data_IF_638231932086
#
_entry.id   IF_638231932086
#
_cell.length_a   1.000
_cell.length_b   1.000
_cell.length_c   1.000
_cell.angle_alpha   90.00
_cell.angle_beta   90.00
_cell.angle_gamma   90.00
#
_symmetry.space_group_name_H-M   'P 1'
#
loop_
_entity.id
_entity.type
_entity.pdbx_description
1 polymer ?
#
# COMPACT_ATOMS: atom_id res chain seq x y z
N UNK A 1 14.72 -31.54 -32.60
CA UNK A 1 15.08 -30.38 -32.35
C UNK A 1 13.52 -29.89 -31.15
N UNK A 2 13.85 -30.23 -30.02
CA UNK A 2 13.13 -29.49 -28.87
C UNK A 2 12.51 -28.19 -29.12
N UNK A 3 11.37 -27.44 -28.51
CA UNK A 3 11.52 -25.97 -28.18
C UNK A 3 12.43 -25.36 -27.84
N UNK A 4 13.25 -26.42 -25.74
CA UNK A 4 14.31 -26.07 -25.23
C UNK A 4 15.59 -25.59 -26.53
N UNK A 5 15.51 -26.72 -26.82
CA UNK A 5 16.72 -26.83 -27.94
C UNK A 5 16.96 -24.94 -29.01
N UNK A 6 15.77 -24.82 -29.11
CA UNK A 6 15.73 -23.18 -29.67
C UNK A 6 15.32 -22.30 -28.02
N UNK A 7 15.60 -22.26 -27.42
CA UNK A 7 15.59 -21.55 -26.30
C UNK A 7 14.46 -20.97 -25.99
N UNK A 8 13.46 -21.54 -26.38
CA UNK A 8 11.94 -21.02 -26.07
C UNK A 8 11.53 -21.79 -25.11
N UNK A 9 11.82 -21.66 -23.67
CA UNK A 9 11.47 -21.68 -22.24
C UNK A 9 9.92 -21.95 -22.93
N UNK A 10 9.14 -23.26 -22.48
CA UNK A 10 7.69 -23.26 -22.22
C UNK A 10 7.26 -22.53 -21.33
N UNK A 11 6.95 -21.25 -21.15
CA UNK A 11 5.54 -20.56 -20.70
C UNK A 11 4.79 -21.14 -20.70
N UNK A 12 4.09 -21.67 -19.57
CA UNK A 12 3.09 -22.31 -18.90
C UNK A 12 2.10 -20.96 -18.91
N UNK A 13 1.65 -20.65 -20.15
CA UNK A 13 0.37 -19.39 -19.83
C UNK A 13 -0.38 -19.83 -18.83
N UNK A 14 0.10 -19.43 -17.60
CA UNK A 14 -0.84 -19.44 -16.58
C UNK A 14 -1.65 -18.26 -16.96
N UNK A 15 -3.30 -19.27 -16.77
CA UNK A 15 -4.58 -18.02 -17.01
C UNK A 15 -4.18 -17.07 -15.82
N UNK A 16 -4.03 -16.09 -15.49
CA UNK A 16 -4.03 -15.24 -14.10
C UNK A 16 -5.14 -14.02 -14.59
N UNK A 17 -5.70 -13.94 -13.41
CA UNK A 17 -6.20 -12.91 -13.74
C UNK A 17 -5.71 -11.34 -13.11
N UNK A 18 -5.84 -10.32 -13.88
CA UNK A 18 -5.17 -9.16 -13.26
C UNK A 18 -5.94 -8.34 -12.30
N UNK A 19 -5.18 -7.93 -11.18
CA UNK A 19 -6.39 -7.23 -10.02
C UNK A 19 -5.50 -5.64 -10.28
N UNK A 20 -6.52 -5.37 -10.44
CA UNK A 20 -5.65 -3.68 -10.65
C UNK A 20 -6.18 -2.79 -9.14
N UNK A 21 -5.34 -1.82 -9.14
CA UNK A 21 -5.64 -0.35 -8.07
C UNK A 21 -6.81 -0.10 -9.30
N UNK A 22 -7.95 0.27 -8.79
CA UNK A 22 -8.84 1.31 -9.81
C UNK A 22 -8.64 2.38 -9.32
N UNK A 23 -8.23 2.93 -7.97
CA UNK A 23 -8.41 4.34 -7.50
C UNK A 23 -7.46 4.93 -8.37
N UNK A 24 -5.81 4.31 -8.66
CA UNK A 24 -5.17 4.82 -9.28
C UNK A 24 -5.59 5.00 -10.98
N UNK A 25 -6.24 3.87 -11.69
CA UNK A 25 -6.50 3.99 -12.98
C UNK A 25 -7.55 4.88 -13.01
N UNK A 26 -8.71 5.26 -12.05
CA UNK A 26 -9.59 6.22 -12.35
C UNK A 26 -9.36 7.84 -11.99
N UNK A 27 -8.39 8.09 -11.02
CA UNK A 27 -8.11 9.20 -10.37
C UNK A 27 -6.93 10.17 -11.42
N UNK A 28 -6.10 9.58 -12.29
CA UNK A 28 -5.47 9.70 -12.89
C UNK A 28 -6.25 10.50 -14.04
N UNK A 29 -7.17 10.07 -15.22
CA UNK A 29 -7.55 10.57 -16.28
C UNK A 29 -8.61 11.98 -15.59
N UNK A 30 -9.49 11.59 -14.09
CA UNK A 30 -10.10 12.70 -13.76
C UNK A 30 -8.99 13.79 -13.37
N UNK A 31 -7.61 13.93 -13.39
CA UNK A 31 -6.81 15.14 -12.89
C UNK A 31 -6.95 15.99 -14.50
N UNK A 32 -6.66 14.89 -15.39
CA UNK A 32 -6.18 15.99 -16.77
C UNK A 32 -7.57 16.39 -17.30
N UNK A 33 -9.25 15.31 -17.08
CA UNK A 33 -10.13 16.12 -17.72
C UNK A 33 -11.35 16.19 -17.00
N UNK A 34 -10.53 17.53 -16.02
CA UNK A 34 -11.05 17.85 -14.45
C UNK A 34 -12.21 19.20 -15.01
N UNK A 35 -13.01 19.16 -16.44
CA UNK A 35 -14.24 20.08 -16.51
C UNK A 35 -15.63 19.23 -16.48
N UNK A 36 -16.77 19.93 -16.05
CA UNK A 36 -17.74 19.21 -15.41
C UNK A 36 -18.25 19.14 -16.77
N UNK A 37 -18.10 18.24 -17.61
CA UNK A 37 -19.16 17.96 -18.96
C UNK A 37 -18.76 17.03 -19.27
N UNK A 38 -19.42 16.27 -20.84
CA UNK A 38 -20.19 14.95 -21.16
C UNK A 38 -18.67 14.71 -22.08
N UNK A 39 -17.54 15.88 -22.48
CA UNK A 39 -16.94 15.68 -23.23
C UNK A 39 -15.53 14.74 -22.17
N UNK A 40 -15.48 15.62 -21.23
CA UNK A 40 -14.31 14.98 -20.24
C UNK A 40 -14.93 13.71 -19.39
N UNK A 41 -16.03 13.46 -19.56
CA UNK A 41 -16.68 12.06 -18.83
C UNK A 41 -16.14 10.85 -20.29
N UNK A 42 -16.66 11.20 -21.58
CA UNK A 42 -16.09 10.42 -22.27
C UNK A 42 -14.83 10.28 -22.50
N UNK A 43 -13.94 11.28 -22.10
CA UNK A 43 -12.63 11.14 -22.38
C UNK A 43 -11.69 10.27 -21.34
N UNK A 44 -11.97 10.37 -19.92
CA UNK A 44 -11.97 9.60 -18.73
C UNK A 44 -12.53 8.24 -19.09
N UNK A 45 -13.48 7.59 -19.66
CA UNK A 45 -14.76 6.51 -19.96
C UNK A 45 -13.14 5.75 -20.78
N UNK A 46 -12.73 6.49 -21.97
CA UNK A 46 -12.05 5.95 -22.97
C UNK A 46 -10.71 5.85 -22.43
N UNK A 47 -9.93 6.34 -21.14
CA UNK A 47 -8.80 6.57 -20.71
C UNK A 47 -8.84 5.50 -20.03
N UNK A 48 -9.65 5.28 -19.24
CA UNK A 48 -9.44 3.88 -18.04
C UNK A 48 -10.16 2.74 -19.11
N UNK A 49 -10.33 2.22 -20.12
CA UNK A 49 -10.82 1.18 -20.91
C UNK A 49 -9.56 1.19 -21.65
N UNK A 50 -8.97 2.28 -22.12
CA UNK A 50 -7.63 2.01 -22.78
C UNK A 50 -6.20 1.40 -21.67
N UNK A 51 -6.40 1.91 -20.51
CA UNK A 51 -5.16 1.30 -19.60
C UNK A 51 -5.50 0.42 -18.97
N UNK A 52 -6.60 -0.10 -18.94
CA UNK A 52 -7.13 -1.69 -18.39
C UNK A 52 -6.66 -2.61 -19.80
N UNK A 53 -6.55 -2.14 -20.85
CA UNK A 53 -6.21 -2.88 -22.46
C UNK A 53 -5.14 -3.07 -22.17
N UNK A 54 -4.31 -1.98 -22.37
CA UNK A 54 -2.60 -1.80 -21.94
C UNK A 54 -2.04 -2.58 -20.82
N UNK A 55 -2.52 -2.55 -19.38
CA UNK A 55 -2.42 -2.93 -18.52
C UNK A 55 -2.55 -5.12 -18.47
N UNK A 56 -3.59 -5.56 -19.09
CA UNK A 56 -4.05 -6.95 -19.44
C UNK A 56 -2.73 -6.91 -20.55
N UNK A 57 -2.21 -6.42 -21.59
CA UNK A 57 -1.34 -7.02 -22.14
C UNK A 57 -0.03 -7.06 -22.07
N UNK A 58 0.24 -6.30 -21.24
CA UNK A 58 1.48 -6.08 -20.36
C UNK A 58 1.83 -7.10 -19.74
N UNK A 59 0.50 -7.66 -18.66
CA UNK A 59 0.58 -8.67 -17.70
C UNK A 59 0.59 -10.09 -18.17
N UNK A 60 -0.08 -9.86 -19.66
CA UNK A 60 -0.12 -11.41 -20.26
C UNK A 60 -1.79 -12.46 -19.66
N UNK A 61 -2.79 -11.36 -19.46
CA UNK A 61 -3.92 -11.62 -18.53
C UNK A 61 -4.86 -11.47 -19.28
N UNK A 62 -5.66 -12.60 -19.06
CA UNK A 62 -7.08 -12.54 -20.40
C UNK A 62 -8.12 -11.88 -19.55
N UNK A 63 -8.24 -11.76 -17.95
CA UNK A 63 -9.54 -11.50 -17.53
C UNK A 63 -8.86 -10.10 -16.79
N UNK A 64 -9.88 -9.33 -15.23
CA UNK A 64 -9.58 -8.46 -14.67
C UNK A 64 -10.24 -8.45 -14.02
N UNK A 65 -9.93 -7.80 -12.41
CA UNK A 65 -10.33 -7.20 -11.47
C UNK A 65 -10.25 -6.25 -11.17
N UNK A 66 -11.02 -4.98 -11.37
CA UNK A 66 -10.47 -3.90 -10.80
C UNK A 66 -11.21 -3.46 -8.99
N UNK A 67 -10.09 -3.10 -8.59
CA UNK A 67 -10.77 -2.91 -7.00
C UNK A 67 -10.80 -1.29 -6.86
N UNK A 68 -11.55 -0.60 -5.70
CA UNK A 68 -11.72 1.12 -5.18
C UNK A 68 -12.33 1.02 -3.97
N UNK A 69 -11.48 1.98 -3.23
CA UNK A 69 -12.16 2.58 -2.49
C UNK A 69 -12.99 2.92 -2.56
N UNK A 70 -14.18 3.05 -1.19
CA UNK A 70 -15.24 3.93 -0.92
C UNK A 70 -14.84 5.14 -0.02
N UNK A 71 -15.82 5.72 0.40
CA UNK A 71 -15.72 6.77 1.75
C UNK A 71 -15.53 6.71 3.03
N UNK A 72 -15.43 4.96 3.35
CA UNK A 72 -15.38 4.48 4.62
C UNK A 72 -14.09 3.78 4.78
N UNK A 73 -13.07 3.92 5.57
CA UNK A 73 -11.46 3.33 6.12
C UNK A 73 -11.82 2.56 7.43
N UNK A 74 -11.63 1.33 7.71
CA UNK A 74 -11.66 0.59 8.72
C UNK A 74 -10.44 1.22 10.09
N UNK A 75 -9.51 1.87 8.99
CA UNK A 75 -8.26 2.91 9.81
C UNK A 75 -8.72 3.91 10.76
N UNK A 76 -10.00 4.77 10.16
CA UNK A 76 -10.60 5.46 11.19
C UNK A 76 -10.86 5.36 12.54
N UNK A 77 -11.36 4.27 12.61
CA UNK A 77 -11.47 3.37 13.79
C UNK A 77 -10.29 2.82 14.74
N UNK A 78 -8.82 3.39 13.91
CA UNK A 78 -7.68 2.79 14.78
C UNK A 78 -6.76 4.11 15.43
N UNK A 79 -7.02 5.18 14.52
CA UNK A 79 -6.56 6.82 14.92
C UNK A 79 -7.85 7.60 14.42
N UNK A 80 -7.80 8.75 15.13
CA UNK A 80 -8.76 10.15 14.54
C UNK A 80 -7.84 10.69 13.35
N UNK A 81 -6.65 10.83 12.87
CA UNK A 81 -6.07 11.60 12.40
C UNK A 81 -5.40 10.91 11.38
N UNK A 82 -5.83 9.81 10.44
CA UNK A 82 -5.97 8.72 9.93
C UNK A 82 -6.26 9.82 8.29
N UNK A 83 -4.87 10.02 7.56
CA UNK A 83 -5.55 10.86 6.25
C UNK A 83 -6.01 12.39 6.45
N UNK A 84 -5.47 12.46 7.26
CA UNK A 84 -6.10 14.02 7.75
C UNK A 84 -5.30 15.15 7.09
N UNK A 85 -4.05 14.64 6.65
CA UNK A 85 -3.26 16.01 5.56
C UNK A 85 -4.04 15.83 4.14
N UNK A 86 -5.03 14.62 3.83
CA UNK A 86 -5.83 14.63 2.70
C UNK A 86 -7.17 15.76 2.84
N UNK A 87 -7.28 16.42 3.59
CA UNK A 87 -8.73 17.08 4.07
C UNK A 87 -8.57 18.05 3.61
N UNK A 88 -7.88 18.81 2.64
CA UNK A 88 -8.21 19.79 2.32
C UNK A 88 -7.82 20.16 0.56
N UNK A 89 -7.64 19.10 0.79
CA UNK A 89 -7.11 18.49 -1.03
C UNK A 89 -8.20 18.72 -2.12
N UNK A 90 -8.56 19.91 -2.71
CA UNK A 90 -9.54 19.42 -4.04
C UNK A 90 -9.78 17.95 -4.67
N UNK A 91 -10.44 17.41 -4.98
CA UNK A 91 -10.78 16.45 -5.61
C UNK A 91 -11.35 16.42 -6.76
N UNK A 92 -10.56 15.90 -8.01
CA UNK A 92 -11.38 15.99 -9.34
C UNK A 92 -12.82 16.41 -9.51
N UNK A 93 -13.25 16.93 -10.41
CA UNK A 93 -14.71 17.31 -10.38
C UNK A 93 -15.48 16.12 -10.96
N UNK A 94 -15.23 15.20 -11.82
CA UNK A 94 -15.54 14.44 -12.59
C UNK A 94 -15.15 12.36 -11.62
N UNK A 95 -14.75 12.70 -10.75
CA UNK A 95 -13.76 11.38 -9.59
C UNK A 95 -15.36 10.69 -9.41
N UNK A 96 -16.32 11.26 -8.78
CA UNK A 96 -17.85 11.00 -8.15
C UNK A 96 -17.78 10.10 -8.85
N UNK A 97 -18.24 10.68 -10.44
CA UNK A 97 -19.07 10.11 -11.94
C UNK A 97 -18.20 8.71 -11.95
N UNK A 98 -16.58 9.12 -12.60
CA UNK A 98 -15.88 8.44 -12.88
C UNK A 98 -16.04 6.29 -11.68
N UNK A 99 -16.04 6.72 -10.56
CA UNK A 99 -16.12 5.60 -9.71
C UNK A 99 -17.42 5.02 -9.90
N UNK A 100 -18.79 5.75 -9.81
CA UNK A 100 -20.28 5.28 -10.41
C UNK A 100 -19.87 4.35 -11.70
N UNK A 101 -19.44 5.51 -12.86
CA UNK A 101 -19.32 4.66 -14.30
C UNK A 101 -18.51 3.50 -14.07
N UNK A 102 -17.15 3.51 -13.64
CA UNK A 102 -17.16 2.34 -13.61
C UNK A 102 -17.50 1.12 -12.74
N UNK A 103 -18.17 1.50 -11.62
CA UNK A 103 -18.97 -0.06 -11.46
C UNK A 103 -19.99 -0.40 -11.81
N UNK A 104 -20.41 0.63 -12.64
CA UNK A 104 -21.69 0.11 -13.31
C UNK A 104 -21.40 -0.31 -14.82
N UNK A 105 -20.14 -0.62 -14.92
CA UNK A 105 -20.18 -0.62 -16.50
C UNK A 105 -18.42 -1.51 -16.42
N UNK A 106 -17.57 -1.94 -15.97
CA UNK A 106 -16.69 -2.57 -15.51
C UNK A 106 -16.37 -3.94 -14.64
N UNK A 107 -15.90 -4.47 -14.81
CA UNK A 107 -15.21 -5.57 -13.86
C UNK A 107 -14.99 -4.79 -12.71
N UNK A 108 -15.48 -4.01 -11.66
CA UNK A 108 -15.20 -3.69 -10.24
C UNK A 108 -15.56 -3.93 -9.19
N UNK A 109 -15.12 -4.16 -8.37
CA UNK A 109 -15.10 -4.40 -7.12
C UNK A 109 -15.00 -3.84 -5.99
N UNK A 110 -15.85 -3.41 -4.90
CA UNK A 110 -15.27 -2.32 -3.41
C UNK A 110 -16.10 -3.21 -2.34
N UNK A 111 -15.72 -3.29 -1.40
CA UNK A 111 -16.24 -3.65 0.12
C UNK A 111 -16.44 -2.29 0.40
N UNK A 112 -17.26 -2.03 1.35
CA UNK A 112 -17.75 -0.69 2.33
C UNK A 112 -16.69 -1.19 3.46
N UNK A 113 -15.87 -0.17 3.81
CA UNK A 113 -15.08 -0.15 4.73
C UNK A 113 -13.61 -1.07 4.88
N UNK A 114 -13.31 -1.38 3.69
CA UNK A 114 -12.19 -1.65 3.15
C UNK A 114 -11.49 -0.48 1.87
N UNK A 115 -10.17 -0.60 1.84
CA UNK A 115 -9.82 0.30 1.01
C UNK A 115 -9.45 -0.63 -0.37
N UNK A 116 -9.32 -0.20 -1.48
CA UNK A 116 -8.98 -0.84 -2.80
C UNK A 116 -7.54 -2.05 -2.54
N UNK A 117 -6.54 -1.42 -1.62
CA UNK A 117 -5.30 -1.61 -1.21
C UNK A 117 -5.65 -3.11 -0.67
N UNK A 118 -6.70 -3.22 0.43
CA UNK A 118 -7.20 -4.24 1.33
C UNK A 118 -7.42 -5.50 0.78
N UNK A 119 -8.38 -5.06 -0.47
CA UNK A 119 -9.22 -6.04 -1.34
C UNK A 119 -8.13 -6.37 -2.09
N UNK A 120 -7.06 -5.55 -2.84
CA UNK A 120 -5.86 -6.23 -3.73
C UNK A 120 -5.61 -7.86 -2.61
N UNK A 121 -4.92 -7.21 -1.44
CA UNK A 121 -4.22 -7.87 -0.58
C UNK A 121 -4.97 -9.33 -0.11
N UNK A 122 -6.23 -9.32 -0.25
CA UNK A 122 -7.14 -10.42 0.17
C UNK A 122 -7.94 -11.39 -0.78
N UNK A 123 -7.73 -10.74 -2.16
CA UNK A 123 -7.67 -11.59 -3.41
C UNK A 123 -6.93 -12.18 -3.67
N UNK A 124 -5.49 -11.70 -3.50
CA UNK A 124 -3.77 -12.14 -3.69
C UNK A 124 -4.06 -13.72 -3.44
N UNK A 125 -4.00 -14.51 -4.94
CA UNK A 125 -3.87 -15.64 -4.96
C UNK A 125 -2.34 -16.33 -5.87
N UNK A 126 -2.00 -17.39 -6.08
CA UNK A 126 -1.35 -17.92 -7.20
C UNK A 126 -1.50 -17.37 -8.71
N UNK A 127 -2.79 -17.21 -8.62
CA UNK A 127 -3.33 -17.18 -9.96
C UNK A 127 -3.98 -15.66 -10.56
N UNK A 128 -3.17 -15.13 -10.00
CA UNK A 128 -3.70 -13.88 -10.03
C UNK A 128 -2.72 -12.44 -10.24
N UNK A 129 -2.51 -11.52 -10.57
CA UNK A 129 -1.17 -10.47 -10.76
C UNK A 129 -2.15 -8.88 -10.17
N UNK A 130 -1.37 -8.29 -9.05
CA UNK A 130 -1.27 -7.16 -9.07
C UNK A 130 -1.16 -6.40 -9.91
N UNK A 131 -1.71 -4.72 -10.20
CA UNK A 131 -0.99 -4.31 -10.37
C UNK A 131 -1.49 -3.06 -9.68
N UNK A 132 -0.44 -1.99 -9.01
CA UNK A 132 -0.45 -0.64 -8.95
C UNK A 132 0.88 0.09 -8.81
N UNK A 133 0.76 1.04 -9.02
CA UNK A 133 1.83 2.12 -9.02
C UNK A 133 2.41 2.35 -7.22
N UNK A 134 1.60 1.90 -6.47
CA UNK A 134 1.63 2.06 -5.07
C UNK A 134 3.09 1.07 -4.35
N UNK A 135 4.04 1.91 -4.19
CA UNK A 135 5.21 1.03 -3.93
C UNK A 135 4.71 -0.22 -2.16
N UNK A 136 3.95 0.33 -1.84
CA UNK A 136 3.41 -0.27 -0.65
C UNK A 136 2.55 -1.37 -0.61
N UNK A 137 1.99 -1.96 -1.58
CA UNK A 137 1.34 -3.04 -2.20
C UNK A 137 2.05 -4.16 -2.36
N UNK A 138 3.54 -4.11 -2.52
CA UNK A 138 4.64 -4.86 -2.55
C UNK A 138 5.16 -5.37 -1.67
N UNK A 139 4.39 -4.82 -0.35
CA UNK A 139 4.29 -5.85 1.28
C UNK A 139 3.64 -7.29 0.59
N UNK A 140 2.82 -7.60 -0.51
CA UNK A 140 1.85 -8.45 -0.65
C UNK A 140 2.90 -9.28 -1.40
N UNK A 141 2.58 -11.06 -0.90
CA UNK A 141 3.38 -11.98 -1.13
C UNK A 141 2.43 -12.19 -2.95
N UNK A 142 3.13 -12.75 -3.72
CA UNK A 142 2.66 -13.13 -4.97
C UNK A 142 3.15 -12.53 -6.54
N UNK A 143 2.73 -12.28 -7.31
CA UNK A 143 3.02 -12.01 -8.54
C UNK A 143 2.51 -10.33 -9.20
N UNK A 144 2.76 -9.59 -9.12
CA UNK A 144 2.92 -8.47 -9.22
C UNK A 144 3.58 -7.64 -10.75
N UNK A 145 3.00 -7.07 -11.52
CA UNK A 145 2.86 -6.12 -12.72
C UNK A 145 4.07 -4.62 -12.15
N UNK A 146 5.32 -5.27 -12.82
CA UNK A 146 6.13 -3.72 -12.30
C UNK A 146 5.33 -2.75 -13.62
N UNK A 147 5.23 -1.49 -12.78
CA UNK A 147 4.67 -0.33 -13.78
C UNK A 147 5.97 0.41 -14.85
N UNK A 148 6.56 0.13 -14.28
CA UNK A 148 8.24 0.95 -14.64
C UNK A 148 8.48 -0.28 -15.97
N UNK A 149 8.86 -1.61 -15.42
CA UNK A 149 9.48 -2.52 -16.64
C UNK A 149 9.01 -3.20 -17.32
N UNK A 150 7.19 -2.97 -16.87
CA UNK A 150 6.05 -3.84 -17.60
C UNK A 150 6.28 -5.03 -17.59
N UNK A 151 6.81 -5.72 -16.15
CA UNK A 151 7.04 -7.39 -16.41
C UNK A 151 6.67 -7.23 -15.59
N UNK A 152 5.90 -8.79 -14.91
CA UNK A 152 5.64 -9.67 -13.81
C UNK A 152 6.64 -9.77 -13.03
N UNK A 153 6.70 -9.36 -11.51
CA UNK A 153 7.48 -9.86 -11.19
C UNK A 153 6.92 -10.85 -9.53
N UNK A 154 8.11 -12.04 -9.35
CA UNK A 154 7.24 -12.68 -8.09
C UNK A 154 7.55 -11.67 -6.82
N UNK A 155 6.81 -11.54 -5.93
CA UNK A 155 7.38 -10.69 -4.31
C UNK A 155 7.14 -11.99 -3.67
N UNK A 156 8.31 -12.34 -2.84
CA UNK A 156 8.11 -13.69 -1.67
C UNK A 156 7.62 -13.21 -0.16
N UNK A 157 7.37 -14.20 0.49
CA UNK A 157 6.41 -13.98 1.74
C UNK A 157 8.04 -13.11 2.71
N UNK A 158 8.99 -13.16 2.71
CA UNK A 158 9.93 -12.04 3.44
C UNK A 158 10.63 -11.32 2.82
N UNK A 159 9.81 -11.14 1.29
CA UNK A 159 10.57 -10.14 0.90
C UNK A 159 11.66 -9.39 0.76
N UNK A 160 12.13 -8.42 0.41
CA UNK A 160 13.64 -7.85 0.45
C UNK A 160 13.82 -6.02 1.20
N UNK A 161 15.05 -6.09 1.15
CA UNK A 161 15.11 -4.20 1.47
C UNK A 161 16.66 -4.23 0.20
N UNK A 162 16.51 -3.17 -0.13
CA UNK A 162 17.69 -2.67 -1.08
C UNK A 162 18.01 -1.06 -0.99
N UNK A 163 19.08 -0.83 -0.98
CA UNK A 163 19.44 0.87 -1.30
C UNK A 163 19.97 0.72 -2.17
N UNK A 164 19.65 2.31 -3.05
CA UNK A 164 20.07 2.50 -4.50
C UNK A 164 20.41 4.12 -4.51
N UNK A 165 21.91 3.88 -5.02
CA UNK A 165 22.52 5.17 -4.66
C UNK A 165 22.38 6.09 -5.89
N UNK A 166 21.41 7.33 -6.12
CA UNK A 166 21.80 8.25 -7.72
C UNK A 166 22.93 8.86 -7.39
N UNK A 167 23.95 8.95 -8.39
CA UNK A 167 24.97 10.17 -8.42
C UNK A 167 24.66 11.23 -9.24
N UNK A 168 25.37 12.12 -8.76
CA UNK A 168 25.36 13.55 -9.71
C UNK A 168 26.41 12.86 -11.31
N UNK A 169 26.62 13.83 -12.45
CA UNK A 169 27.96 13.73 -12.64
C UNK A 169 29.02 14.33 -12.21
N UNK A 170 29.12 14.72 -11.62
CA UNK A 170 30.39 14.97 -10.53
C UNK A 170 31.01 14.16 -9.77
N UNK A 171 29.82 13.08 -9.31
CA UNK A 171 30.22 11.27 -8.67
C UNK A 171 29.94 11.69 -7.61
N UNK A 172 28.89 13.01 -7.12
CA UNK A 172 28.28 12.89 -5.62
C UNK A 172 26.88 12.49 -5.20
N UNK A 173 26.62 12.29 -4.40
CA UNK A 173 25.46 11.22 -4.00
C UNK A 173 24.42 12.69 -4.36
N UNK A 174 23.37 12.35 -5.52
CA UNK A 174 22.04 12.84 -5.73
C UNK A 174 20.94 12.72 -4.72
N UNK A 175 20.33 11.57 -4.30
CA UNK A 175 19.86 10.81 -3.90
C UNK A 175 20.18 9.60 -3.70
N UNK A 176 19.09 8.95 -2.43
CA UNK A 176 19.11 7.57 -2.00
C UNK A 176 17.73 7.51 -1.76
N UNK A 177 17.40 5.72 -2.53
CA UNK A 177 16.26 5.56 -2.89
C UNK A 177 16.10 3.94 -2.06
N UNK A 178 15.25 3.87 -1.12
CA UNK A 178 15.05 2.53 -0.95
C UNK A 178 13.88 1.54 -1.36
N UNK A 179 14.12 0.15 -1.61
CA UNK A 179 13.27 -0.28 -2.28
C UNK A 179 13.18 -1.48 -1.18
N UNK A 180 12.21 -1.92 -0.98
CA UNK A 180 11.42 -2.40 -0.05
C UNK A 180 9.89 -3.40 -0.43
N UNK A 181 9.96 -4.51 -0.18
CA UNK A 181 8.96 -5.72 -0.66
C UNK A 181 8.59 -6.76 0.83
N UNK A 182 7.51 -7.61 0.00
CA UNK A 182 6.85 -8.46 1.46
C UNK A 182 7.36 -8.02 2.92
N UNK A 183 7.41 -8.89 3.86
CA UNK A 183 6.69 -8.72 5.26
C UNK A 183 7.95 -7.83 6.11
N UNK A 184 9.54 -7.89 5.39
CA UNK A 184 10.44 -6.43 5.70
C UNK A 184 10.18 -5.41 5.00
N UNK A 185 9.48 -5.35 3.84
CA UNK A 185 8.74 -4.21 3.58
C UNK A 185 8.00 -3.09 4.20
N UNK A 186 6.91 -4.11 5.35
CA UNK A 186 6.39 -3.84 6.06
C UNK A 186 7.14 -3.57 7.46
N UNK A 187 8.09 -4.18 7.81
CA UNK A 187 8.50 -3.92 8.81
C UNK A 187 9.25 -2.56 8.55
N UNK A 188 9.81 -2.25 7.55
CA UNK A 188 10.77 -0.89 7.23
C UNK A 188 9.56 0.41 7.09
N UNK A 189 8.42 0.32 6.31
CA UNK A 189 7.27 1.04 7.16
C UNK A 189 7.17 1.49 8.32
N UNK A 190 6.96 0.36 9.15
CA UNK A 190 6.25 0.71 10.45
C UNK A 190 7.45 1.30 11.29
N UNK A 191 8.90 1.28 10.85
CA UNK A 191 9.78 2.05 11.63
C UNK A 191 9.41 3.72 10.76
N UNK A 192 9.77 3.35 9.22
CA UNK A 192 9.67 4.98 8.71
C UNK A 192 7.97 5.55 9.10
N UNK A 193 7.34 4.80 8.89
CA UNK A 193 5.41 5.66 8.68
C UNK A 193 5.21 5.66 7.52
N UNK A 194 4.20 6.53 7.19
CA UNK A 194 4.01 6.67 6.02
C UNK A 194 3.42 7.93 6.19
N UNK A 195 4.17 9.04 5.06
CA UNK A 195 3.70 10.54 5.09
C UNK A 195 2.69 10.85 4.40
N UNK A 196 2.31 9.83 3.49
CA UNK A 196 1.04 10.25 2.40
C UNK A 196 -0.43 9.63 3.34
N UNK A 197 -0.23 9.08 3.73
CA UNK A 197 -1.19 8.56 4.50
C UNK A 197 -1.35 9.14 6.24
N UNK A 198 -0.25 10.01 6.66
CA UNK A 198 -0.15 10.76 7.53
C UNK A 198 0.25 9.73 8.98
N UNK A 199 0.42 8.78 8.77
CA UNK A 199 1.14 7.17 9.68
C UNK A 199 2.68 7.89 10.10
N UNK A 200 2.46 7.63 11.89
CA UNK A 200 3.92 8.09 12.25
C UNK A 200 5.26 7.22 12.55
N UNK A 201 4.36 5.65 12.31
CA UNK A 201 5.33 4.30 12.17
C UNK A 201 6.20 4.59 13.95
N UNK A 202 7.68 4.31 14.28
CA UNK A 202 8.37 4.00 15.32
C UNK A 202 8.30 5.80 15.25
N UNK A 203 7.20 6.47 15.91
CA UNK A 203 8.18 8.00 16.47
C UNK A 203 7.50 8.65 16.78
N UNK A 204 7.15 9.86 16.83
CA UNK A 204 6.01 10.87 17.06
C UNK A 204 6.09 12.36 16.49
N UNK A 205 3.91 12.81 16.48
CA UNK A 205 4.25 13.98 15.69
C UNK A 205 4.53 15.07 16.77
N UNK A 206 5.29 16.23 16.35
CA UNK A 206 6.30 17.59 16.95
C UNK A 206 5.90 18.68 16.68
N UNK A 207 4.94 20.06 17.21
CA UNK A 207 5.19 21.16 16.65
C UNK A 207 6.18 21.62 16.38
N UNK A 208 6.10 22.18 15.12
CA UNK A 208 7.47 22.89 14.75
C UNK A 208 7.08 24.09 13.77
N UNK A 209 7.61 25.33 13.98
CA UNK A 209 7.81 26.56 13.06
C UNK A 209 8.38 26.78 12.03
N UNK A 210 8.33 27.11 10.86
CA UNK A 210 8.91 27.34 9.64
C UNK A 210 9.68 28.25 10.00
N UNK A 211 10.97 27.82 9.57
CA UNK A 211 12.51 28.93 9.86
C UNK A 211 12.41 30.00 8.67
N UNK A 212 12.13 29.18 7.44
CA UNK A 212 12.33 29.98 6.20
C UNK A 212 11.48 29.96 5.38
N UNK A 213 11.16 30.48 3.89
CA UNK A 213 10.60 30.38 2.63
C UNK A 213 9.12 30.69 2.92
N UNK A 214 8.49 31.01 2.13
CA UNK A 214 7.00 31.34 2.23
C UNK A 214 6.10 31.20 3.30
N UNK A 215 6.22 30.15 3.68
CA UNK A 215 5.58 29.56 4.91
C UNK A 215 6.08 30.26 6.36
N UNK A 216 7.30 31.03 6.66
CA UNK A 216 8.60 31.31 7.01
C UNK A 216 7.32 31.96 8.66
N UNK A 217 7.50 31.12 10.12
CA UNK A 217 6.87 31.64 11.17
C UNK A 217 5.13 30.77 11.38
N UNK A 218 4.75 30.43 10.10
CA UNK A 218 3.88 29.13 10.42
C UNK A 218 3.82 27.94 11.20
N UNK A 219 3.03 27.56 11.81
CA UNK A 219 3.31 26.36 12.72
C UNK A 219 3.03 25.03 12.10
N UNK A 220 3.55 23.99 11.69
CA UNK A 220 3.03 22.73 11.74
C UNK A 220 3.37 21.29 12.40
N UNK A 221 2.49 20.64 11.79
CA UNK A 221 2.95 18.78 12.58
C UNK A 221 4.20 18.41 11.88
N UNK A 222 5.41 18.04 12.81
CA UNK A 222 6.35 17.47 12.01
C UNK A 222 6.87 16.02 12.59
N UNK A 223 6.59 15.34 11.53
CA UNK A 223 6.98 13.79 12.15
C UNK A 223 8.72 14.32 12.79
N UNK A 224 9.33 13.00 13.98
CA UNK A 224 10.57 12.73 14.23
C UNK A 224 10.26 11.35 14.70
N UNK A 225 11.24 10.84 14.20
CA UNK A 225 11.09 9.23 14.50
C UNK A 225 12.26 8.84 13.41
N UNK A 226 12.02 7.35 13.37
CA UNK A 226 13.59 6.66 12.14
C UNK A 226 13.34 6.99 10.87
N UNK A 227 14.44 7.42 10.36
CA UNK A 227 14.12 7.63 8.69
C UNK A 227 14.72 6.52 8.17
N UNK A 228 14.08 6.60 6.76
CA UNK A 228 14.67 5.48 5.80
C UNK A 228 16.00 4.95 6.07
N UNK A 229 17.08 5.49 6.04
CA UNK A 229 18.29 5.16 6.26
C UNK A 229 18.55 4.32 7.36
N UNK A 230 18.46 5.12 8.29
CA UNK A 230 18.47 4.16 9.84
C UNK A 230 17.84 2.97 9.81
N UNK A 231 16.65 2.75 9.35
CA UNK A 231 15.69 1.79 9.30
C UNK A 231 15.81 0.47 8.31
N UNK A 232 16.77 1.14 7.24
CA UNK A 232 17.76 0.43 6.41
C UNK A 232 18.85 -0.26 7.26
N UNK A 233 19.31 0.30 8.00
CA UNK A 233 20.33 0.21 8.78
C UNK A 233 20.47 -0.82 9.46
N UNK A 234 19.27 -0.39 9.96
CA UNK A 234 18.84 -1.97 11.16
C UNK A 234 18.33 -3.24 10.82
N UNK A 235 17.19 -2.91 9.81
CA UNK A 235 16.74 -4.15 8.97
C UNK A 235 17.52 -5.00 8.51
N UNK A 236 18.98 -3.94 7.71
CA UNK A 236 20.30 -4.83 7.19
C UNK A 236 20.82 -6.40 8.14
N UNK A 237 20.82 -5.65 9.55
CA UNK A 237 21.90 -6.82 10.49
C UNK A 237 20.98 -7.90 10.46
N UNK A 238 19.27 -7.92 10.44
CA UNK A 238 18.51 -9.63 10.74
C UNK A 238 18.76 -10.55 9.67
N UNK A 239 18.99 -10.94 9.69
CA UNK A 239 18.90 -12.55 8.72
C UNK A 239 17.37 -13.75 8.32
N UNK A 240 16.93 -13.36 9.68
CA UNK A 240 15.08 -13.84 9.79
C UNK A 240 14.07 -12.70 10.13
N UNK A 241 12.93 -13.09 9.21
CA UNK A 241 11.58 -12.20 9.41
C UNK A 241 11.78 -12.02 11.28
N UNK A 242 11.91 -12.90 12.34
CA UNK A 242 11.61 -12.85 13.38
C UNK A 242 13.13 -11.82 13.98
N UNK A 243 14.15 -12.09 13.90
CA UNK A 243 15.15 -11.07 14.51
C UNK A 243 14.89 -9.47 13.41
N UNK A 244 14.63 -9.52 12.80
CA UNK A 244 13.57 -8.37 11.68
C UNK A 244 12.84 -7.69 12.85
N UNK A 245 11.67 -8.71 13.32
CA UNK A 245 10.46 -7.90 13.99
C UNK A 245 11.54 -7.34 15.50
N UNK A 246 11.96 -8.47 16.16
CA UNK A 246 12.77 -8.05 17.32
C UNK A 246 13.26 -6.43 17.19
N UNK A 247 13.96 -6.12 16.38
CA UNK A 247 14.98 -5.32 16.15
C UNK A 247 13.72 -4.28 15.76
N UNK A 248 12.52 -4.34 15.07
CA UNK A 248 11.42 -3.31 15.17
C UNK A 248 11.36 -2.89 16.43
N UNK A 249 10.87 -4.12 17.33
CA UNK A 249 10.17 -4.11 19.00
C UNK A 249 10.95 -3.35 19.24
N UNK A 250 12.39 -3.39 19.71
CA UNK A 250 13.43 -3.02 20.42
C UNK A 250 13.33 -1.28 19.97
N UNK A 251 13.26 -0.77 18.74
CA UNK A 251 13.59 0.56 18.38
C UNK A 251 11.96 1.28 19.07
N UNK A 252 10.79 0.37 18.80
CA UNK A 252 9.12 0.86 19.65
C UNK A 252 9.79 1.14 20.88
N UNK A 253 10.12 0.06 21.65
CA UNK A 253 10.11 0.12 23.14
C UNK A 253 11.27 1.23 23.56
N UNK A 254 12.66 1.29 22.51
CA UNK A 254 13.22 2.71 23.30
C UNK A 254 12.86 3.90 23.35
N UNK A 255 11.73 4.17 21.99
CA UNK A 255 11.33 5.17 22.03
C UNK A 255 10.00 5.75 22.80
N UNK A 256 8.84 4.53 22.83
CA UNK A 256 8.01 4.53 23.51
C UNK A 256 7.71 3.54 25.30
N UNK A 257 9.10 3.39 25.46
CA UNK A 257 8.99 2.86 26.96
C UNK A 257 8.62 3.66 28.26
N UNK A 258 8.80 4.79 28.42
CA UNK A 258 8.18 6.09 29.26
C UNK A 258 6.84 6.70 28.47
N UNK A 259 5.96 6.73 27.49
CA UNK A 259 5.10 6.91 26.69
C UNK A 259 3.75 6.42 27.89
N UNK A 260 2.54 6.91 27.87
CA UNK A 260 1.25 6.75 28.86
C UNK A 260 0.89 5.27 28.03
N UNK A 261 0.74 5.36 26.94
CA UNK A 261 0.38 4.23 25.59
C UNK A 261 1.51 2.86 25.90
N UNK A 262 1.36 1.59 25.98
CA UNK A 262 2.04 0.86 26.03
C UNK A 262 2.83 0.78 24.56
N UNK A 263 4.13 0.19 24.40
CA UNK A 263 4.85 0.44 23.36
C UNK A 263 4.52 -0.74 22.23
N UNK A 264 4.15 -2.01 22.69
CA UNK A 264 3.29 -2.87 22.10
C UNK A 264 1.89 -2.56 21.39
N UNK A 265 1.39 -1.71 22.13
CA UNK A 265 -0.33 -1.47 21.34
C UNK A 265 0.33 -0.33 20.53
N UNK A 266 1.24 0.39 20.80
CA UNK A 266 1.42 1.38 19.58
C UNK A 266 2.41 1.05 18.61
N UNK A 267 3.17 -0.01 18.79
CA UNK A 267 3.83 -0.79 17.45
C UNK A 267 2.14 -1.73 16.69
N UNK A 268 1.51 -2.17 17.49
CA UNK A 268 0.48 -3.11 16.47
C UNK A 268 -0.54 -1.83 15.65
N UNK A 269 -0.90 -0.84 16.57
CA UNK A 269 -1.58 0.14 16.10
C UNK A 269 -1.16 0.98 14.39
N UNK A 270 0.07 0.73 14.85
CA UNK A 270 0.72 1.35 13.34
C UNK A 270 0.90 0.50 12.31
N UNK A 271 1.05 -0.58 13.33
CA UNK A 271 1.64 -1.78 11.98
C UNK A 271 0.04 -1.78 11.19
N UNK A 272 -1.00 -2.44 11.87
CA UNK A 272 -2.12 -2.07 11.54
C UNK A 272 -2.72 -0.75 10.71
N UNK A 273 -2.34 0.06 10.34
CA UNK A 273 -2.24 1.31 9.67
C UNK A 273 -1.95 1.46 8.41
N UNK A 274 -0.45 0.53 8.46
CA UNK A 274 0.22 0.14 7.23
C UNK A 274 -0.39 -0.82 6.73
N UNK A 275 -0.39 -2.22 7.43
CA UNK A 275 -0.85 -3.87 6.41
C UNK A 275 -1.55 -3.85 5.95
N UNK A 276 -1.87 -4.34 4.85
CA UNK A 276 -2.89 -4.42 4.01
C UNK A 276 -3.28 -6.14 3.99
N UNK A 277 -4.51 -5.92 4.74
CA UNK A 277 -5.28 -7.06 4.96
C UNK A 277 -5.16 -8.38 3.88
N UNK A 278 -4.67 -9.56 4.53
CA UNK A 278 -4.57 -10.84 3.51
C UNK A 278 -5.78 -11.26 4.06
N UNK A 279 -6.80 -11.48 4.52
CA UNK A 279 -8.09 -12.37 4.98
C UNK A 279 -9.13 -11.27 5.74
N UNK A 280 -10.12 -11.54 4.91
CA UNK A 280 -11.80 -11.44 5.60
C UNK A 280 -12.51 -12.34 5.44
N UNK A 281 -13.63 -12.02 6.04
CA UNK A 281 -14.62 -12.76 5.67
C UNK A 281 -16.21 -11.82 6.24
N UNK A 282 -16.73 -11.95 5.14
CA UNK A 282 -18.19 -10.28 5.41
C UNK A 282 -17.22 -9.11 6.13
N UNK A 283 -17.65 -8.76 7.04
CA UNK A 283 -17.15 -7.61 7.62
C UNK A 283 -16.29 -7.28 8.65
N UNK A 284 -15.06 -8.80 9.22
CA UNK A 284 -14.73 -9.17 10.05
C UNK A 284 -13.14 -9.46 8.90
N UNK A 285 -12.34 -8.98 9.43
CA UNK A 285 -10.61 -9.06 8.95
C UNK A 285 -9.88 -9.38 9.99
N UNK A 286 -8.80 -10.28 9.86
CA UNK A 286 -7.48 -10.40 10.30
C UNK A 286 -6.53 -9.42 10.95
N UNK A 287 -6.44 -8.68 11.79
CA UNK A 287 -5.78 -7.93 12.34
C UNK A 287 -4.00 -8.44 12.25
N UNK A 288 -3.40 -7.58 12.28
CA UNK A 288 -1.63 -7.98 12.21
C UNK A 288 -1.82 -7.82 13.70
N UNK A 289 -0.93 -8.32 14.64
CA UNK A 289 -0.54 -8.61 16.34
C UNK A 289 0.96 -9.18 16.45
N UNK A 290 1.45 -8.42 17.19
CA UNK A 290 2.80 -8.60 17.58
C UNK A 290 3.40 -9.91 18.07
N UNK A 291 3.15 -10.95 18.50
CA UNK A 291 2.98 -12.39 18.86
C UNK A 291 2.64 -12.89 18.26
N UNK A 292 1.74 -12.73 17.05
CA UNK A 292 0.97 -13.71 15.91
C UNK A 292 0.22 -14.23 16.54
N UNK A 293 -0.70 -13.62 17.87
CA UNK A 293 -2.05 -14.29 17.99
C UNK A 293 -2.90 -14.19 16.85
N UNK A 294 -4.14 -14.94 17.24
CA UNK A 294 -5.48 -15.04 15.98
C UNK A 294 -6.10 -13.72 16.41
N UNK A 295 -6.19 -12.30 16.28
CA UNK A 295 -6.85 -10.98 17.09
C UNK A 295 -7.75 -10.40 15.22
N UNK A 296 -9.18 -11.07 15.65
CA UNK A 296 -9.60 -10.38 14.68
C UNK A 296 -11.28 -9.15 14.87
N UNK A 297 -11.15 -8.17 13.88
CA UNK A 297 -11.71 -6.62 13.93
C UNK A 297 -13.02 -6.62 12.98
N UNK A 298 -14.42 -6.72 13.80
CA UNK A 298 -15.66 -5.99 12.75
C UNK A 298 -14.95 -4.75 12.17
N UNK A 299 -14.56 -4.71 10.98
CA UNK A 299 -14.41 -3.34 10.25
C UNK A 299 -15.62 -2.49 10.17
N UNK A 300 -16.90 -2.61 10.73
CA UNK A 300 -18.01 -1.44 10.55
C UNK A 300 -18.22 -0.62 11.72
N UNK A 301 -17.48 -1.57 13.10
CA UNK A 301 -17.46 -1.16 14.22
C UNK A 301 -16.53 -0.40 15.30
N UNK A 302 -15.19 -1.22 14.83
CA UNK A 302 -13.74 -1.44 14.85
C UNK A 302 -13.38 -1.93 16.34
N UNK A 303 -14.66 -2.99 16.53
CA UNK A 303 -14.49 -3.65 17.58
C UNK A 303 -13.58 -5.17 17.63
N UNK A 304 -13.23 -5.52 18.35
CA UNK A 304 -12.26 -6.89 18.27
C UNK A 304 -13.64 -7.92 18.92
N UNK A 305 -13.38 -9.19 17.66
CA UNK A 305 -14.87 -10.12 17.64
C UNK A 305 -13.57 -11.36 18.38
N UNK A 306 -14.16 -11.48 19.63
CA UNK A 306 -13.86 -12.72 20.38
C UNK A 306 -14.19 -14.29 19.67
N UNK A 307 -13.46 -15.17 19.92
CA UNK A 307 -13.98 -16.52 19.78
C UNK A 307 -14.21 -16.74 17.73
N UNK A 308 -13.35 -15.58 17.33
CA UNK A 308 -13.79 -16.18 15.61
C UNK A 308 -12.84 -17.20 15.13
N UNK A 309 -13.42 -18.37 14.68
CA UNK A 309 -12.60 -19.58 13.68
C UNK A 309 -12.73 -19.37 12.47
N UNK A 310 -11.96 -19.32 11.57
CA UNK A 310 -11.93 -19.62 10.28
C UNK A 310 -12.92 -20.63 10.28
N UNK A 311 -13.34 -21.61 10.42
CA UNK A 311 -13.88 -22.98 10.37
C UNK A 311 -15.55 -22.83 10.88
N UNK A 312 -15.85 -21.71 11.41
CA UNK A 312 -17.14 -21.21 11.19
C UNK A 312 -17.75 -20.30 10.36
#
# INVERSE_FOLDING_TARGET
MSLEDLGLIDYEIVDRTLHIDGDIVIYQPCCIFNEDDDQSRRMIAKYINKKIDDLMEAAGCNTYIMFVTTNFNFRDHLVDDYKANREDKERPVNLAWAKQWSVSNLNTHYVKWLEADDLLGTHQTEDTVIWSIDKDLRQIKGYHLDDKTQKVIKVTEKGSIKKEVILKPDGKVKKTKYHFSGTIGLMFQMLTGDTTDWIVGCGKRVDKVYGSGSKKGQEYKARVGIGPGEAYNILSKAKTLEAALLLVADEYYKVHAKSEVNWQTHLETQANLLFMVRENKGNIIKRWTYDGRDEYMDITTGELVDGYSKDT
#
